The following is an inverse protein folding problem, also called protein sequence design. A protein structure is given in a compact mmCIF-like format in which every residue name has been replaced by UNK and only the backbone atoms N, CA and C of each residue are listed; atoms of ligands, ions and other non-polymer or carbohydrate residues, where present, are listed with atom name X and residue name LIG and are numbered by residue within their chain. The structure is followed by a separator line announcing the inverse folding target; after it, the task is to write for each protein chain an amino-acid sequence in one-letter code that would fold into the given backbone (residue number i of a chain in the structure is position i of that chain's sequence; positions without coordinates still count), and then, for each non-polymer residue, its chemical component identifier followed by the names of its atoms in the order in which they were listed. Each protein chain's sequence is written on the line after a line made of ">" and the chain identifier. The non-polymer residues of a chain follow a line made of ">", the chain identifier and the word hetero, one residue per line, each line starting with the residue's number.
data_IF_371752936305
#
_entry.id   IF_371752936305
#
_cell.length_a   1.000
_cell.length_b   1.000
_cell.length_c   1.000
_cell.angle_alpha   90.00
_cell.angle_beta   90.00
_cell.angle_gamma   90.00
#
_symmetry.space_group_name_H-M   'P 1'
#
loop_
_entity.id
_entity.type
_entity.pdbx_description
1 polymer ?
#
# COMPACT_ATOMS: atom_id res chain seq x y z
N UNK A 1 -27.61 -53.41 11.63
CA UNK A 1 -26.09 -52.91 11.72
C UNK A 1 -24.77 -53.38 10.60
N UNK A 2 -25.35 -51.26 10.99
CA UNK A 2 -24.92 -50.64 9.20
C UNK A 2 -23.10 -50.18 10.06
N UNK A 3 -22.51 -50.75 10.05
CA UNK A 3 -20.97 -50.50 9.71
C UNK A 3 -20.11 -49.83 8.76
N UNK A 4 -21.36 -49.59 7.91
CA UNK A 4 -20.78 -49.19 6.72
C UNK A 4 -20.57 -47.02 6.46
N UNK A 5 -21.67 -46.75 7.47
CA UNK A 5 -21.83 -45.75 7.58
C UNK A 5 -20.32 -44.80 8.77
N UNK A 6 -19.58 -45.54 8.64
CA UNK A 6 -18.28 -44.84 9.63
C UNK A 6 -17.35 -44.57 9.19
N UNK A 7 -17.29 -45.07 7.64
CA UNK A 7 -16.04 -44.57 6.54
C UNK A 7 -16.33 -43.48 5.79
N UNK A 8 -17.41 -42.45 6.17
CA UNK A 8 -17.40 -41.36 5.21
C UNK A 8 -16.90 -40.59 5.33
N UNK A 9 -16.54 -40.34 6.54
CA UNK A 9 -16.65 -38.99 7.91
C UNK A 9 -15.24 -38.61 7.67
N UNK A 10 -13.83 -39.08 7.08
CA UNK A 10 -12.72 -39.31 6.99
C UNK A 10 -12.23 -38.30 6.00
N UNK A 11 -12.92 -37.67 5.37
CA UNK A 11 -12.02 -37.40 4.03
C UNK A 11 -11.78 -35.81 3.63
N UNK A 12 -12.74 -34.60 4.80
CA UNK A 12 -12.99 -33.89 4.41
C UNK A 12 -12.06 -32.40 5.59
N UNK A 13 -11.07 -33.68 6.43
CA UNK A 13 -9.89 -33.12 7.03
C UNK A 13 -8.62 -32.38 6.19
N UNK A 14 -8.86 -32.66 5.20
CA UNK A 14 -7.34 -32.50 4.60
C UNK A 14 -8.00 -31.27 3.73
N UNK A 15 -8.06 -30.03 3.92
CA UNK A 15 -8.38 -28.95 3.18
C UNK A 15 -7.12 -28.20 3.55
N UNK A 16 -5.93 -28.21 2.64
CA UNK A 16 -5.10 -27.95 2.58
C UNK A 16 -5.22 -26.28 2.96
N UNK A 17 -4.76 -26.07 4.53
CA UNK A 17 -4.93 -24.82 4.81
C UNK A 17 -3.76 -23.82 4.01
N UNK A 18 -3.66 -24.46 3.78
CA UNK A 18 -2.22 -24.08 2.73
C UNK A 18 -2.54 -23.12 1.41
N UNK A 19 -4.11 -22.68 1.40
CA UNK A 19 -4.21 -21.87 -0.03
C UNK A 19 -4.23 -20.17 0.92
N UNK A 20 -3.59 -20.49 2.09
CA UNK A 20 -3.41 -19.14 2.48
C UNK A 20 -1.72 -18.82 2.34
N UNK A 21 -1.54 -19.31 0.75
CA UNK A 21 -0.76 -19.48 0.34
C UNK A 21 -0.37 -17.89 0.43
N UNK A 22 1.07 -17.73 1.39
CA UNK A 22 1.03 -16.70 1.11
C UNK A 22 1.78 -16.09 0.13
N UNK A 23 0.97 -14.51 -0.49
CA UNK A 23 1.57 -14.31 -1.66
C UNK A 23 3.40 -14.38 -1.51
N UNK A 24 3.93 -15.37 -2.66
CA UNK A 24 5.18 -15.55 -2.72
C UNK A 24 5.41 -13.74 -3.29
N UNK A 25 6.66 -13.44 -2.42
CA UNK A 25 6.94 -11.92 -2.32
C UNK A 25 5.99 -11.09 -1.38
N UNK A 26 4.92 -11.81 -0.65
CA UNK A 26 4.40 -10.69 0.68
C UNK A 26 5.73 -10.01 1.36
N UNK A 27 6.68 -9.34 1.13
CA UNK A 27 7.88 -9.25 2.28
C UNK A 27 6.74 -8.02 3.27
N UNK A 28 6.45 -8.79 4.42
CA UNK A 28 6.48 -7.51 5.43
C UNK A 28 6.62 -6.39 5.26
N UNK A 29 5.95 -5.48 4.77
CA UNK A 29 6.73 -3.61 4.55
C UNK A 29 7.19 -3.26 6.51
N UNK A 30 8.65 -2.86 6.25
CA UNK A 30 9.52 -3.12 7.34
C UNK A 30 9.59 -0.93 7.21
N UNK A 31 9.82 -0.63 8.00
CA UNK A 31 10.71 0.39 8.12
C UNK A 31 12.00 0.80 7.46
N UNK A 32 12.78 -0.36 6.97
CA UNK A 32 14.02 0.04 5.76
C UNK A 32 13.29 0.04 4.98
N UNK A 33 11.66 -0.82 4.48
CA UNK A 33 11.72 -0.20 3.42
C UNK A 33 10.99 1.27 3.21
N UNK A 34 10.21 1.93 3.82
CA UNK A 34 10.36 3.16 4.03
C UNK A 34 11.75 4.17 3.70
N UNK A 35 12.28 3.81 4.64
CA UNK A 35 14.08 4.84 4.51
C UNK A 35 14.46 4.21 2.93
N UNK A 36 14.07 3.28 2.62
CA UNK A 36 14.08 3.18 1.13
C UNK A 36 14.32 3.78 0.53
N UNK A 37 12.55 4.02 0.47
CA UNK A 37 12.20 4.87 -0.70
C UNK A 37 12.34 6.41 -0.24
N UNK A 38 11.95 6.70 0.65
CA UNK A 38 12.53 7.82 1.21
C UNK A 38 14.11 8.92 0.45
N UNK A 39 15.00 7.59 0.63
CA UNK A 39 15.85 7.98 0.20
C UNK A 39 16.02 7.83 -1.40
N UNK A 40 15.70 6.97 -2.39
CA UNK A 40 14.87 6.63 -3.58
C UNK A 40 14.90 8.03 -4.22
N UNK A 41 13.60 8.63 -3.51
CA UNK A 41 12.88 10.26 -3.74
C UNK A 41 13.43 11.16 -3.56
N UNK A 42 14.25 11.48 -2.29
CA UNK A 42 14.76 12.60 -2.44
C UNK A 42 16.43 12.44 -2.90
N UNK A 43 16.74 11.74 -3.39
CA UNK A 43 17.92 11.92 -4.50
C UNK A 43 18.13 12.17 -5.66
N UNK A 44 16.30 11.95 -5.93
CA UNK A 44 16.19 12.19 -7.49
C UNK A 44 15.23 13.36 -7.64
N UNK A 45 15.75 14.50 -8.22
CA UNK A 45 14.98 15.35 -8.08
C UNK A 45 13.39 15.45 -9.34
N UNK A 46 13.18 14.63 -10.13
CA UNK A 46 12.32 14.03 -11.02
C UNK A 46 11.45 13.44 -9.81
N UNK A 47 11.64 12.44 -9.43
CA UNK A 47 11.25 11.65 -8.00
C UNK A 47 10.52 12.83 -7.14
N UNK A 48 11.29 13.51 -6.58
CA UNK A 48 10.57 14.56 -5.13
C UNK A 48 9.16 15.52 -6.39
N UNK A 49 9.73 16.01 -7.69
CA UNK A 49 8.30 16.76 -8.22
C UNK A 49 7.30 15.52 -8.59
N UNK A 50 7.26 14.50 -8.72
CA UNK A 50 6.48 13.77 -9.14
C UNK A 50 5.53 13.01 -7.99
N UNK A 51 6.26 13.24 -6.13
CA UNK A 51 5.52 12.92 -5.06
C UNK A 51 4.83 14.42 -4.67
N UNK A 52 5.59 15.63 -5.09
CA UNK A 52 5.24 16.47 -4.63
C UNK A 52 3.84 17.00 -5.76
N UNK A 53 3.97 16.67 -6.64
CA UNK A 53 2.76 16.35 -7.38
C UNK A 53 1.36 15.50 -6.79
N UNK A 54 1.55 14.28 -6.99
CA UNK A 54 0.61 13.26 -6.15
C UNK A 54 0.31 13.92 -4.96
N UNK A 55 0.80 14.23 -3.79
CA UNK A 55 0.46 15.17 -2.89
C UNK A 55 -0.49 16.20 -3.01
N UNK A 56 -0.55 17.09 -4.23
CA UNK A 56 -1.47 18.12 -4.67
C UNK A 56 -2.57 17.46 -4.76
N UNK A 57 -2.29 16.67 -6.10
CA UNK A 57 -4.00 15.48 -6.60
C UNK A 57 -4.09 15.08 -5.51
N UNK A 58 -3.35 14.34 -4.45
CA UNK A 58 -4.56 13.86 -3.40
C UNK A 58 -5.23 14.91 -2.88
N UNK A 59 -4.96 15.98 -2.42
CA UNK A 59 -5.97 17.00 -1.80
C UNK A 59 -7.15 17.75 -2.48
N UNK A 60 -6.29 17.45 -4.00
CA UNK A 60 -7.67 17.79 -5.25
C UNK A 60 -9.15 16.68 -4.72
N UNK A 61 -8.41 15.62 -5.05
CA UNK A 61 -9.34 14.05 -4.59
C UNK A 61 -10.56 14.86 -3.81
N UNK A 62 -9.62 15.01 -2.26
CA UNK A 62 -9.98 15.19 -1.38
C UNK A 62 -11.24 16.27 -1.25
N UNK A 63 -10.70 17.57 -1.50
CA UNK A 63 -11.76 18.63 -2.40
C UNK A 63 -13.09 17.81 -3.17
N UNK A 64 -12.65 17.57 -4.29
CA UNK A 64 -13.83 16.95 -5.64
C UNK A 64 -14.49 15.92 -4.34
N UNK A 65 -14.16 15.33 -3.89
CA UNK A 65 -15.05 14.23 -3.03
C UNK A 65 -16.00 14.89 -2.01
N UNK A 66 -15.43 15.85 -1.35
CA UNK A 66 -16.12 17.13 -0.40
C UNK A 66 -17.56 17.56 -1.65
N UNK A 67 -17.23 18.14 -2.38
CA UNK A 67 -18.02 18.85 -3.61
C UNK A 67 -19.04 17.67 -4.03
N UNK A 68 -18.77 16.30 -3.99
CA UNK A 68 -19.19 15.40 -4.64
C UNK A 68 -19.13 15.27 -6.11
N UNK A 69 -18.28 15.35 -6.55
CA UNK A 69 -17.30 15.68 -7.91
C UNK A 69 -17.08 14.25 -8.13
N UNK A 70 -18.04 13.44 -8.32
CA UNK A 70 -17.26 11.87 -8.92
C UNK A 70 -16.55 11.81 -9.89
N UNK A 71 -16.80 12.66 -11.21
CA UNK A 71 -15.89 12.99 -12.35
C UNK A 71 -14.61 13.62 -12.21
N UNK A 72 -14.48 14.03 -11.65
CA UNK A 72 -13.36 15.00 -11.23
C UNK A 72 -12.27 14.28 -10.18
N UNK A 73 -13.53 13.22 -9.18
CA UNK A 73 -12.50 12.36 -8.59
C UNK A 73 -12.42 10.99 -9.24
N UNK A 74 -12.64 10.65 -10.24
CA UNK A 74 -11.89 9.82 -11.00
C UNK A 74 -11.24 10.10 -12.17
N UNK A 75 -11.19 11.49 -12.90
CA UNK A 75 -10.18 11.74 -13.44
C UNK A 75 -8.72 12.48 -12.69
N UNK A 76 -8.55 12.70 -11.42
CA UNK A 76 -7.79 13.04 -10.59
C UNK A 76 -6.85 12.18 -9.74
N UNK A 77 -7.84 10.73 -9.92
CA UNK A 77 -7.33 9.59 -9.31
C UNK A 77 -6.52 8.68 -10.68
N UNK A 78 -6.93 8.90 -12.06
CA UNK A 78 -6.12 8.31 -13.10
C UNK A 78 -4.97 8.90 -13.15
N UNK A 79 -4.79 10.28 -13.12
CA UNK A 79 -3.92 11.09 -13.13
C UNK A 79 -2.71 10.30 -11.87
N UNK A 80 -3.22 10.63 -10.44
CA UNK A 80 -2.33 9.80 -9.63
C UNK A 80 -2.06 8.61 -9.44
N UNK A 81 -2.96 7.79 -10.22
CA UNK A 81 -1.80 6.15 -10.67
C UNK A 81 -0.91 6.43 -11.69
N UNK A 82 -1.02 7.36 -12.76
CA UNK A 82 0.19 7.26 -13.41
C UNK A 82 1.12 7.99 -12.86
N UNK A 83 1.02 8.77 -11.98
CA UNK A 83 2.63 9.42 -11.31
C UNK A 83 3.05 7.87 -10.78
N UNK A 84 2.42 7.30 -9.41
CA UNK A 84 2.61 6.42 -8.86
C UNK A 84 3.25 5.32 -9.42
N UNK A 85 2.91 5.23 -10.55
CA UNK A 85 4.35 4.29 -11.99
C UNK A 85 5.05 4.99 -11.67
N UNK A 86 4.97 5.95 -11.88
CA UNK A 86 6.27 6.88 -12.46
C UNK A 86 7.77 6.83 -11.12
N UNK A 87 7.11 6.68 -9.63
CA UNK A 87 7.79 6.98 -9.01
C UNK A 87 8.74 5.55 -8.74
N UNK A 88 8.14 4.49 -9.16
CA UNK A 88 8.61 2.76 -9.29
C UNK A 88 8.20 2.18 -8.40
N UNK A 89 8.21 0.89 -8.93
CA UNK A 89 7.77 -0.29 -7.72
C UNK A 89 8.17 0.00 -5.81
N UNK A 90 9.45 -0.19 -6.16
CA UNK A 90 9.42 0.26 -4.44
C UNK A 90 8.45 1.02 -3.95
N UNK A 91 8.18 2.08 -4.29
CA UNK A 91 7.27 2.94 -3.56
C UNK A 91 5.90 2.54 -3.51
N UNK A 92 5.28 1.81 -4.71
CA UNK A 92 3.82 1.17 -5.13
C UNK A 92 3.75 -0.40 -3.77
N UNK A 93 4.61 -0.96 -3.88
CA UNK A 93 4.65 -1.63 -2.76
C UNK A 93 4.91 -1.42 -1.33
N UNK A 94 5.48 -0.43 -1.15
CA UNK A 94 5.61 0.16 0.39
C UNK A 94 3.78 0.97 0.48
N UNK A 95 3.36 1.94 -0.34
CA UNK A 95 1.98 1.79 -0.01
C UNK A 95 0.96 0.66 -0.17
N UNK A 96 1.05 -0.50 -0.81
CA UNK A 96 0.25 -1.75 -0.72
C UNK A 96 0.79 -2.27 0.66
N UNK A 97 1.72 -2.14 1.26
CA UNK A 97 2.16 -3.04 2.24
C UNK A 97 1.97 -2.20 3.83
N UNK A 98 1.32 -0.69 3.71
CA UNK A 98 0.92 0.04 4.68
C UNK A 98 -0.52 -0.47 5.29
N UNK A 99 -1.08 -1.13 4.24
CA UNK A 99 -2.99 -1.52 4.51
C UNK A 99 -2.68 -2.28 5.45
N UNK A 100 -2.13 -3.43 5.35
CA UNK A 100 -1.64 -4.50 6.86
C UNK A 100 -0.75 -3.81 7.83
N UNK A 101 -0.37 -2.78 8.33
CA UNK A 101 0.67 -2.34 9.19
C UNK A 101 -0.30 -1.73 10.17
N UNK A 102 -0.32 -1.89 11.13
CA UNK A 102 -1.26 -1.32 12.49
C UNK A 102 -0.40 0.17 12.72
N UNK A 103 -1.07 1.33 12.43
CA UNK A 103 -0.46 2.47 13.13
C UNK A 103 -0.28 2.86 14.44
N UNK A 104 -0.49 2.35 15.54
CA UNK A 104 -0.49 2.43 16.52
C UNK A 104 1.08 1.46 16.82
N UNK A 105 1.12 0.95 16.18
CA UNK A 105 2.49 -0.25 16.47
C UNK A 105 3.79 0.55 16.39
N UNK A 106 4.97 0.02 16.41
CA UNK A 106 6.03 0.88 16.71
C UNK A 106 6.30 1.17 15.02
N UNK A 107 6.77 0.17 14.68
CA UNK A 107 6.88 -0.43 12.72
C UNK A 107 5.99 1.04 12.19
N UNK A 108 4.45 0.96 12.91
CA UNK A 108 3.50 2.17 12.45
C UNK A 108 3.86 3.37 11.99
N UNK A 109 4.56 3.41 13.71
CA UNK A 109 4.63 5.05 13.93
C UNK A 109 6.29 5.47 13.48
N UNK A 110 7.25 4.15 13.11
CA UNK A 110 8.35 4.72 12.81
C UNK A 110 8.30 4.84 11.13
N UNK A 111 7.35 4.23 10.62
CA UNK A 111 7.16 4.72 8.71
C UNK A 111 6.65 6.00 8.83
N UNK A 112 5.75 6.11 9.59
CA UNK A 112 4.76 7.34 9.85
C UNK A 112 5.78 8.77 9.74
N UNK A 113 6.43 8.58 10.71
CA UNK A 113 7.42 9.67 10.65
C UNK A 113 8.72 9.68 9.16
N UNK A 114 8.79 8.30 8.57
CA UNK A 114 9.42 8.63 7.50
C UNK A 114 8.61 9.01 6.69
N UNK A 115 7.25 9.04 6.40
CA UNK A 115 6.11 9.21 5.31
C UNK A 115 6.45 11.17 5.89
N UNK A 116 6.46 11.64 6.91
CA UNK A 116 6.43 12.97 7.24
C UNK A 116 7.53 13.51 6.18
N UNK A 117 8.87 13.04 6.71
CA UNK A 117 9.85 13.38 5.84
C UNK A 117 9.76 13.17 4.42
N UNK A 118 9.00 13.09 3.73
CA UNK A 118 8.79 12.68 2.68
C UNK A 118 8.11 14.17 2.18
N UNK A 119 6.87 14.40 3.16
CA UNK A 119 6.10 16.05 2.84
C UNK A 119 7.05 16.82 2.89
N UNK A 120 7.49 17.01 3.89
CA UNK A 120 8.73 17.91 4.12
C UNK A 120 9.76 18.23 2.68
N UNK A 121 9.69 17.43 2.17
CA UNK A 121 10.69 17.68 0.33
C UNK A 121 9.91 18.69 -0.38
N UNK A 122 8.56 18.62 -0.09
CA UNK A 122 7.77 19.13 -0.74
C UNK A 122 7.38 20.92 -0.41
N UNK A 123 8.19 21.09 -0.05
CA UNK A 123 8.08 22.91 0.56
C UNK A 123 7.66 23.38 1.66
N UNK A 124 7.04 22.04 2.70
CA UNK A 124 6.59 22.78 3.86
C UNK A 124 7.63 22.84 5.09
#
# INVERSE_FOLDING_TARGET
>A
MNLKLIVAILVIAAMPVCAQAQKPGAAVTTTVDAQMVLKIISGDKAKRQIYCDMTQLGEQIAQANEKKDNKAVDELSQKLVALEEKLGPEYAALMDGLQDINPESKVGQEIESVLIGLDRLCGG
#
